data_IF_963710968903
#
_entry.id   IF_963710968903
#
_cell.length_a   1.000
_cell.length_b   1.000
_cell.length_c   1.000
_cell.angle_alpha   90.00
_cell.angle_beta   90.00
_cell.angle_gamma   90.00
#
_symmetry.space_group_name_H-M   'P 1'
#
loop_
_entity.id
_entity.type
_entity.pdbx_description
1 polymer ?
#
# COMPACT_ATOMS: atom_id res chain seq x y z
N UNK A 1 -5.01 31.91 -20.35
CA UNK A 1 -5.29 31.02 -19.75
C UNK A 1 -4.76 31.05 -18.40
N UNK A 2 -4.87 30.93 -17.73
CA UNK A 2 -4.57 30.36 -16.62
C UNK A 2 -4.22 29.17 -15.99
N UNK A 3 -3.06 28.55 -15.73
CA UNK A 3 -2.74 27.52 -14.97
C UNK A 3 -3.21 27.57 -13.62
N UNK A 4 -4.51 26.71 -13.54
CA UNK A 4 -5.26 26.19 -12.27
C UNK A 4 -4.60 25.21 -11.46
N UNK A 5 -3.19 25.14 -10.71
CA UNK A 5 -3.11 23.94 -9.49
C UNK A 5 -3.84 23.98 -8.85
N UNK A 6 -4.73 22.87 -8.82
CA UNK A 6 -5.58 22.08 -7.98
C UNK A 6 -5.08 21.67 -7.01
N UNK A 7 -5.33 22.21 -5.06
CA UNK A 7 -4.70 21.96 -4.38
C UNK A 7 -4.68 20.45 -3.99
N UNK A 8 -5.13 19.41 -4.26
CA UNK A 8 -5.71 18.53 -4.36
C UNK A 8 -4.41 17.36 -4.33
N UNK A 9 -2.92 17.51 -3.55
CA UNK A 9 -1.95 16.65 -3.27
C UNK A 9 -2.55 15.87 -2.30
N UNK A 10 -2.81 14.49 -2.25
CA UNK A 10 -2.69 13.73 -1.68
C UNK A 10 -0.90 13.70 -1.17
N UNK A 11 -0.86 14.18 0.67
CA UNK A 11 0.96 13.91 0.69
C UNK A 11 1.05 12.51 0.62
N UNK A 12 2.18 12.11 -0.15
CA UNK A 12 2.68 10.61 -0.04
C UNK A 12 4.13 11.02 0.06
N UNK A 13 4.90 9.70 1.31
CA UNK A 13 5.89 10.31 1.19
C UNK A 13 6.90 8.76 0.43
N UNK A 14 8.03 8.68 -0.01
CA UNK A 14 8.31 7.84 -0.57
C UNK A 14 9.12 7.01 -0.12
N UNK A 15 9.05 5.91 0.56
CA UNK A 15 9.18 4.67 1.54
C UNK A 15 10.19 3.61 1.11
N UNK A 16 11.60 3.58 1.50
CA UNK A 16 12.58 2.16 0.88
C UNK A 16 12.59 1.58 1.71
N UNK A 17 12.03 0.31 1.50
CA UNK A 17 12.06 -1.18 2.35
C UNK A 17 12.95 -2.58 1.18
N UNK A 18 13.37 -3.11 2.04
CA UNK A 18 13.81 -4.38 1.71
C UNK A 18 12.81 -5.35 1.94
N UNK A 19 12.38 -6.53 0.62
CA UNK A 19 11.53 -7.03 1.03
C UNK A 19 12.40 -8.90 0.95
N UNK A 20 12.31 -9.74 1.32
CA UNK A 20 12.73 -10.89 1.02
C UNK A 20 12.03 -11.74 -0.45
N UNK A 21 13.33 -11.94 -1.05
CA UNK A 21 12.78 -12.36 -2.49
C UNK A 21 11.56 -13.37 -2.29
N UNK A 22 11.33 -14.56 -1.50
CA UNK A 22 10.35 -15.67 -1.46
C UNK A 22 9.16 -14.87 -1.16
N UNK A 23 9.07 -13.39 -0.29
CA UNK A 23 7.58 -12.78 0.14
C UNK A 23 7.50 -12.18 -1.80
N UNK A 24 8.13 -11.36 -2.42
CA UNK A 24 7.78 -11.09 -3.44
C UNK A 24 7.11 -11.92 -4.71
N UNK A 25 7.49 -13.30 -4.80
CA UNK A 25 7.42 -14.40 -5.37
C UNK A 25 5.87 -14.53 -4.89
N UNK A 26 5.69 -14.44 -3.76
CA UNK A 26 4.19 -15.04 -3.38
C UNK A 26 3.25 -13.71 -3.46
N UNK A 27 3.97 -12.69 -3.94
CA UNK A 27 3.23 -11.24 -3.55
C UNK A 27 2.46 -11.12 -5.33
N UNK A 28 3.41 -11.37 -5.74
CA UNK A 28 3.64 -11.17 -7.41
C UNK A 28 2.80 -12.28 -8.01
N UNK A 29 3.04 -13.42 -7.28
CA UNK A 29 1.45 -14.59 -7.86
C UNK A 29 -0.14 -14.18 -6.98
N UNK A 30 -0.13 -14.28 -6.29
CA UNK A 30 -1.06 -13.50 -5.85
C UNK A 30 -1.93 -12.71 -6.31
N UNK A 31 -0.99 -11.19 -6.94
CA UNK A 31 -1.49 -10.23 -7.62
C UNK A 31 -1.79 -10.50 -9.10
N UNK A 32 -1.58 -11.81 -9.93
CA UNK A 32 -1.70 -12.14 -10.78
C UNK A 32 -2.78 -12.46 -11.02
N UNK A 33 -4.01 -11.56 -12.26
CA UNK A 33 -5.01 -11.34 -12.08
C UNK A 33 -6.03 -10.58 -11.63
N UNK A 34 -5.47 -10.32 -10.37
CA UNK A 34 -5.95 -8.73 -10.03
C UNK A 34 -5.32 -7.27 -10.68
N UNK A 35 -6.31 -6.93 -10.91
CA UNK A 35 -5.80 -5.54 -11.60
C UNK A 35 -5.63 -4.28 -10.30
N UNK A 36 -4.66 -5.07 -9.86
CA UNK A 36 -3.94 -4.18 -8.61
C UNK A 36 -2.54 -4.32 -9.04
N UNK A 37 -1.82 -3.18 -8.22
CA UNK A 37 -0.52 -3.10 -8.07
C UNK A 37 0.31 -3.32 -7.08
N UNK A 38 1.41 -3.88 -6.67
CA UNK A 38 2.58 -4.52 -6.18
C UNK A 38 2.22 -3.30 -4.39
N UNK A 39 1.97 -1.92 -4.90
CA UNK A 39 2.44 -0.78 -4.18
C UNK A 39 0.70 -0.63 -3.96
N UNK A 40 -0.28 -1.08 -4.02
CA UNK A 40 -1.53 -0.36 -3.70
C UNK A 40 -1.86 -1.88 -2.93
N UNK A 41 -1.00 -2.92 -3.12
CA UNK A 41 -1.50 -4.05 -2.14
C UNK A 41 -0.55 -4.25 -0.83
N UNK A 42 0.63 -3.61 -1.10
CA UNK A 42 1.58 -3.39 0.30
C UNK A 42 0.68 -2.05 0.96
N UNK A 43 -0.32 -1.26 0.36
CA UNK A 43 -0.39 -0.32 1.26
C UNK A 43 -1.46 -0.66 1.82
N UNK A 44 -2.55 -1.71 1.55
CA UNK A 44 -3.68 -2.28 1.58
C UNK A 44 -3.55 -3.20 2.86
N UNK A 45 -2.48 -4.02 3.07
CA UNK A 45 -1.90 -5.00 3.70
C UNK A 45 -1.10 -4.41 5.31
N UNK A 46 -0.69 -3.23 4.96
CA UNK A 46 -0.31 -2.16 6.27
C UNK A 46 -1.82 -2.06 7.07
N UNK A 47 -2.55 -1.43 6.08
CA UNK A 47 -4.02 -1.06 6.83
C UNK A 47 -4.52 -1.85 7.39
N UNK A 48 -4.38 -3.40 6.58
CA UNK A 48 -5.35 -4.35 7.38
C UNK A 48 -4.52 -4.54 8.98
N UNK A 49 -3.17 -4.83 8.93
CA UNK A 49 -2.90 -5.10 10.02
C UNK A 49 -2.51 -4.45 10.83
N UNK A 50 -2.51 -3.39 10.51
CA UNK A 50 -2.73 -2.02 11.73
C UNK A 50 -4.20 -1.81 12.28
N UNK A 51 -5.41 -1.81 11.66
CA UNK A 51 -6.53 -1.96 12.05
C UNK A 51 -6.67 -3.41 12.68
N UNK A 52 -6.09 -4.47 12.39
CA UNK A 52 -6.20 -5.67 13.17
C UNK A 52 -5.19 -5.82 14.38
N UNK A 53 -4.11 -4.37 14.70
CA UNK A 53 -3.93 -4.55 15.69
C UNK A 53 -4.34 -3.60 16.85
N UNK A 54 -5.08 -2.47 16.24
CA UNK A 54 -6.08 -1.97 16.98
C UNK A 54 -7.31 -2.27 17.71
N UNK A 55 -7.60 -3.55 16.96
CA UNK A 55 -8.90 -3.83 17.20
C UNK A 55 -8.50 -5.20 18.38
N UNK A 56 -7.19 -5.55 18.35
CA UNK A 56 -6.73 -6.26 19.78
C UNK A 56 -6.37 -5.36 20.54
N UNK A 57 -5.96 -4.09 20.81
CA UNK A 57 -5.81 -3.21 22.21
C UNK A 57 -6.85 -2.57 22.68
N UNK A 58 -8.60 -2.69 21.76
CA UNK A 58 -9.71 -2.14 22.66
C UNK A 58 -10.20 -3.07 22.69
N UNK A 59 -9.96 -4.57 22.68
CA UNK A 59 -10.90 -5.53 23.53
C UNK A 59 -10.33 -6.08 24.96
#
# INVERSE_FOLDING_TARGET
>A
MAFQLKPNRKESENKTIRFPVELIDRIDKAIVNQDVTFSSFVIQACEYALNDMDTSKNQ
#
